data_IF_501090028310
#
_entry.id   IF_501090028310
#
_cell.length_a   1.000
_cell.length_b   1.000
_cell.length_c   1.000
_cell.angle_alpha   90.00
_cell.angle_beta   90.00
_cell.angle_gamma   90.00
#
_symmetry.space_group_name_H-M   'P 1'
#
loop_
_entity.id
_entity.type
_entity.pdbx_description
1 polymer ?
#
# COMPACT_ATOMS: atom_id res chain seq x y z
N UNK A 1 -1.62 -4.97 32.70
CA UNK A 1 -1.84 -3.19 31.79
C UNK A 1 -1.63 -3.77 29.97
N UNK A 2 -2.56 -3.55 29.57
CA UNK A 2 -3.25 -4.28 28.44
C UNK A 2 -2.32 -3.29 27.49
N UNK A 3 -1.37 -3.91 26.99
CA UNK A 3 -0.69 -2.95 25.99
C UNK A 3 -1.71 -3.25 24.50
N UNK A 4 -2.29 -1.66 24.57
CA UNK A 4 -3.13 -1.60 23.71
C UNK A 4 -2.14 -1.65 22.40
N UNK A 5 -2.44 -2.25 21.48
CA UNK A 5 -1.59 -2.21 20.07
C UNK A 5 -2.73 -1.13 19.49
N UNK A 6 -1.83 0.28 19.53
CA UNK A 6 -2.64 1.44 18.82
C UNK A 6 -2.65 0.48 17.23
N UNK A 7 -3.46 0.02 16.75
CA UNK A 7 -3.82 0.12 15.25
C UNK A 7 -3.54 1.23 14.49
N UNK A 8 -2.75 1.47 14.00
CA UNK A 8 -2.30 2.68 12.80
C UNK A 8 -3.27 2.24 11.93
N UNK A 9 -4.16 1.16 11.59
CA UNK A 9 -5.27 0.89 11.17
C UNK A 9 -6.32 2.11 10.91
N UNK A 10 -6.61 2.73 12.44
CA UNK A 10 -7.73 3.99 12.82
C UNK A 10 -7.14 5.11 12.59
N UNK A 11 -5.81 5.66 12.14
CA UNK A 11 -5.16 6.99 12.55
C UNK A 11 -5.63 7.36 10.67
N UNK A 12 -5.92 8.37 10.44
CA UNK A 12 -5.96 9.05 9.02
C UNK A 12 -4.91 9.02 8.87
N UNK A 13 -4.40 8.78 6.96
CA UNK A 13 -3.08 8.95 6.87
C UNK A 13 -2.87 10.41 6.11
N UNK A 14 -1.56 10.54 6.27
CA UNK A 14 -1.24 12.06 5.97
C UNK A 14 -0.57 12.25 4.78
N UNK A 15 -0.45 13.10 4.21
CA UNK A 15 -0.58 13.43 2.52
C UNK A 15 1.14 12.62 2.77
N UNK A 16 2.36 12.84 3.37
CA UNK A 16 3.51 11.96 3.24
C UNK A 16 3.28 10.21 3.45
N UNK A 17 2.28 9.70 4.10
CA UNK A 17 1.98 8.58 4.07
C UNK A 17 1.10 8.06 2.29
N UNK A 18 0.65 8.86 1.68
CA UNK A 18 0.03 8.81 0.62
C UNK A 18 0.86 9.11 -0.56
N UNK A 19 2.18 10.14 -0.35
CA UNK A 19 2.96 9.77 -1.30
C UNK A 19 4.15 8.83 -0.98
N UNK A 20 3.99 7.81 -0.42
CA UNK A 20 4.67 6.70 -0.13
C UNK A 20 3.90 5.88 -0.99
N UNK A 21 2.77 5.54 -0.42
CA UNK A 21 1.69 5.05 -1.29
C UNK A 21 1.26 4.99 -3.02
N UNK A 22 1.46 5.86 -3.38
CA UNK A 22 1.57 6.59 -4.78
C UNK A 22 2.87 5.95 -5.28
N UNK A 23 4.11 6.06 -5.09
CA UNK A 23 5.50 5.91 -5.34
C UNK A 23 5.44 4.46 -5.68
N UNK A 24 5.05 3.93 -4.69
CA UNK A 24 5.00 2.10 -4.51
C UNK A 24 3.64 1.55 -6.15
N UNK A 25 2.55 2.69 -5.90
CA UNK A 25 1.48 1.59 -6.77
C UNK A 25 2.29 2.13 -8.32
N UNK A 26 2.80 3.44 -8.85
CA UNK A 26 3.67 3.73 -9.84
C UNK A 26 4.43 2.42 -10.29
N UNK A 27 5.64 2.77 -9.35
CA UNK A 27 6.75 1.64 -9.30
C UNK A 27 5.80 -0.10 -9.97
N UNK A 28 5.16 -0.09 -9.24
CA UNK A 28 4.46 -1.87 -9.14
C UNK A 28 3.37 -1.71 -11.10
N UNK A 29 2.73 -0.03 -10.86
CA UNK A 29 1.73 -0.42 -12.41
C UNK A 29 2.86 -0.76 -13.24
N UNK A 30 4.23 0.15 -13.36
CA UNK A 30 4.86 0.15 -14.43
C UNK A 30 5.55 -1.46 -14.39
N UNK A 31 6.39 -1.68 -13.61
CA UNK A 31 6.75 -2.95 -13.51
C UNK A 31 6.01 -4.41 -13.95
N UNK A 32 4.52 -4.23 -13.59
CA UNK A 32 3.88 -5.48 -14.43
C UNK A 32 3.02 -4.83 -15.54
N UNK A 33 3.08 -3.71 -15.95
CA UNK A 33 2.65 -3.54 -17.35
C UNK A 33 0.83 -3.39 -16.86
N UNK A 34 0.76 -2.47 -15.83
CA UNK A 34 -0.93 -2.61 -15.42
C UNK A 34 -1.13 -1.30 -16.12
N UNK A 35 -2.50 -1.05 -16.65
CA UNK A 35 -3.00 -0.21 -16.88
C UNK A 35 -3.44 0.92 -15.45
N UNK A 36 -2.99 2.09 -15.77
CA UNK A 36 -3.28 2.56 -14.05
C UNK A 36 -4.92 3.35 -14.37
N UNK A 37 -5.01 3.41 -15.78
CA UNK A 37 -6.92 3.97 -15.61
C UNK A 37 -8.02 2.40 -15.28
N UNK A 38 -7.04 0.99 -15.36
CA UNK A 38 -8.09 0.26 -15.09
C UNK A 38 -8.27 -0.39 -13.12
N UNK A 39 -9.17 -0.96 -13.28
CA UNK A 39 -9.39 -1.99 -12.21
C UNK A 39 -8.79 -2.32 -11.60
N UNK A 40 -7.52 -3.15 -12.07
CA UNK A 40 -6.33 -3.69 -11.30
C UNK A 40 -5.60 -2.88 -10.82
N UNK A 41 -5.03 -1.50 -11.06
CA UNK A 41 -4.72 -0.65 -10.52
C UNK A 41 -5.24 0.15 -9.62
N UNK A 42 -6.84 -0.06 -9.18
CA UNK A 42 -7.39 0.37 -8.71
C UNK A 42 -7.49 -0.29 -7.24
N UNK A 43 -7.38 -1.78 -7.22
CA UNK A 43 -7.37 -2.87 -6.54
C UNK A 43 -5.83 -3.18 -5.98
N UNK A 44 -4.70 -2.22 -7.04
CA UNK A 44 -3.54 -2.49 -6.24
C UNK A 44 -3.69 -1.50 -5.37
N UNK A 45 -3.46 -0.33 -5.74
CA UNK A 45 -3.86 1.12 -4.71
C UNK A 45 -4.28 0.79 -3.48
N UNK A 46 -5.96 0.33 -3.40
CA UNK A 46 -6.45 -0.24 -2.56
C UNK A 46 -6.20 -1.28 -1.40
N UNK A 47 -5.44 -2.11 -1.72
CA UNK A 47 -4.05 -3.42 -1.22
C UNK A 47 -2.55 -2.37 -0.41
N UNK A 48 -2.30 -1.46 -1.17
CA UNK A 48 -1.29 -0.64 -0.12
C UNK A 48 -1.64 -0.03 0.66
N UNK A 49 -2.89 0.49 0.53
CA UNK A 49 -3.02 1.80 1.74
C UNK A 49 -3.53 0.34 3.16
N UNK A 50 -4.13 -1.06 2.53
CA UNK A 50 -4.63 -1.70 3.84
C UNK A 50 -2.82 -2.04 4.16
N UNK A 51 -2.22 -2.73 3.80
CA UNK A 51 -1.07 -2.61 4.02
C UNK A 51 0.13 -2.07 4.98
N UNK A 52 0.01 -0.68 4.47
CA UNK A 52 0.18 0.48 4.66
C UNK A 52 -0.37 0.83 6.88
N UNK A 53 -1.86 0.89 6.41
CA UNK A 53 -2.73 1.21 7.53
C UNK A 53 -2.55 -0.50 8.62
N UNK A 54 -1.69 -1.20 8.07
CA UNK A 54 -1.62 -2.45 8.80
C UNK A 54 0.13 -2.24 9.11
N UNK A 55 0.71 -1.45 9.25
CA UNK A 55 1.96 -0.96 10.30
C UNK A 55 2.86 -1.08 8.67
N UNK A 56 2.80 -1.47 7.45
CA UNK A 56 4.02 -1.84 6.67
C UNK A 56 4.39 -0.70 6.03
N UNK A 57 5.36 0.27 6.38
CA UNK A 57 5.55 1.57 5.83
C UNK A 57 6.44 2.02 5.14
N UNK A 58 7.44 0.72 5.04
CA UNK A 58 8.51 0.98 3.97
C UNK A 58 8.24 0.25 2.43
N UNK A 59 8.83 1.27 1.69
CA UNK A 59 8.62 1.13 0.20
C UNK A 59 8.63 -0.40 -0.11
N UNK A 60 9.73 -0.39 -0.15
CA UNK A 60 10.34 -2.39 -0.84
C UNK A 60 9.34 -3.18 -0.03
N UNK A 61 9.20 -3.48 0.89
CA UNK A 61 8.53 -4.51 1.53
C UNK A 61 6.64 -4.05 1.19
N UNK A 62 6.47 -3.07 0.88
CA UNK A 62 4.87 -2.81 0.25
C UNK A 62 5.02 -3.51 -1.38
N UNK A 63 6.15 -3.04 -1.64
CA UNK A 63 5.94 -3.37 -3.05
C UNK A 63 6.51 -5.21 -3.10
N UNK A 64 6.77 -5.56 -2.06
CA UNK A 64 7.29 -7.00 -2.14
C UNK A 64 5.66 -7.82 -1.66
N UNK A 65 4.93 -7.54 -0.87
CA UNK A 65 3.78 -7.53 -0.45
C UNK A 65 2.55 -7.53 -1.14
N UNK A 66 2.74 -6.69 -1.95
CA UNK A 66 1.50 -6.09 -2.87
C UNK A 66 1.63 -6.52 -4.20
N UNK A 67 2.84 -6.45 -4.69
CA UNK A 67 3.65 -7.61 -6.10
C UNK A 67 3.61 -8.95 -5.70
N UNK A 68 3.16 -9.44 -4.62
CA UNK A 68 3.36 -10.76 -4.55
C UNK A 68 2.28 -11.50 -4.61
N UNK A 69 0.65 -10.22 -4.18
CA UNK A 69 -0.50 -11.02 -4.36
C UNK A 69 -1.15 -11.56 -5.35
N UNK A 70 -0.56 -12.04 -6.71
CA UNK A 70 -1.25 -12.54 -7.78
C UNK A 70 -1.38 -13.84 -7.80
N UNK A 71 -1.92 -14.66 -6.69
CA UNK A 71 -2.85 -15.81 -6.63
C UNK A 71 -3.80 -15.96 -6.91
#
# INVERSE_FOLDING_TARGET
MSDKLFSTRDEPLASADLDICRRVHEALCSGLSIDRAGGEADRLGALIIELYRQGVHDEDQLRLLAGGKRV
#
